data_IF_895594223554
#
_entry.id   IF_895594223554
#
_cell.length_a   1.000
_cell.length_b   1.000
_cell.length_c   1.000
_cell.angle_alpha   90.00
_cell.angle_beta   90.00
_cell.angle_gamma   90.00
#
_symmetry.space_group_name_H-M   'P 1'
#
loop_
_entity.id
_entity.type
_entity.pdbx_description
1 polymer ?
#
# COMPACT_ATOMS: atom_id res chain seq x y z
N UNK A 1 -10.39 -25.36 -2.30
CA UNK A 1 -10.12 -24.35 -3.08
C UNK A 1 -9.61 -24.27 -4.38
N UNK A 2 -10.25 -23.33 -5.74
CA UNK A 2 -9.58 -24.28 -7.37
C UNK A 2 -7.99 -24.11 -7.07
N UNK A 3 -7.16 -23.03 -6.27
CA UNK A 3 -6.30 -22.07 -6.44
C UNK A 3 -5.00 -23.62 -5.33
N UNK A 4 -5.82 -24.22 -4.73
CA UNK A 4 -5.16 -24.94 -3.80
C UNK A 4 -4.77 -26.56 -4.93
N UNK A 5 -5.93 -27.11 -5.73
CA UNK A 5 -6.01 -27.48 -6.56
C UNK A 5 -4.98 -27.93 -7.68
N UNK A 6 -4.59 -26.44 -7.89
CA UNK A 6 -3.56 -25.80 -9.02
C UNK A 6 -2.57 -26.22 -8.49
N UNK A 7 -2.38 -26.00 -7.03
CA UNK A 7 -0.82 -26.37 -6.43
C UNK A 7 -0.47 -27.72 -6.17
N UNK A 8 -1.63 -28.29 -6.12
CA UNK A 8 -1.27 -29.82 -5.83
C UNK A 8 -0.90 -30.42 -7.34
N UNK A 9 -2.13 -29.92 -8.23
CA UNK A 9 -1.09 -30.55 -9.36
C UNK A 9 0.02 -29.30 -10.32
N UNK A 10 0.83 -29.04 -9.12
CA UNK A 10 1.69 -28.48 -9.59
C UNK A 10 2.55 -27.01 -10.72
N UNK A 11 1.19 -26.70 -10.60
CA UNK A 11 0.77 -26.03 -12.15
C UNK A 11 1.21 -24.76 -12.06
N UNK A 12 1.27 -24.40 -10.70
CA UNK A 12 1.90 -22.79 -10.02
C UNK A 12 3.48 -23.01 -9.75
N UNK A 13 3.91 -23.85 -9.56
CA UNK A 13 5.44 -24.14 -8.45
C UNK A 13 6.25 -24.46 -9.37
N UNK A 14 7.76 -23.80 -9.08
CA UNK A 14 8.74 -24.28 -10.03
C UNK A 14 9.34 -23.91 -10.92
N UNK A 15 10.14 -24.34 -11.71
CA UNK A 15 10.97 -23.98 -13.05
C UNK A 15 9.97 -24.11 -14.26
N UNK A 16 8.89 -24.93 -14.34
CA UNK A 16 8.49 -25.60 -15.52
C UNK A 16 7.02 -25.31 -15.10
N UNK A 17 6.62 -24.32 -14.56
CA UNK A 17 5.21 -23.78 -13.88
C UNK A 17 4.25 -23.78 -15.36
N UNK A 18 3.46 -23.78 -14.92
CA UNK A 18 2.02 -23.98 -16.46
C UNK A 18 1.44 -22.36 -16.57
N UNK A 19 1.20 -21.68 -15.43
CA UNK A 19 0.48 -20.67 -14.60
C UNK A 19 1.39 -19.85 -14.01
N UNK A 20 1.11 -18.58 -14.11
CA UNK A 20 1.68 -17.66 -12.77
C UNK A 20 0.05 -17.48 -12.03
N UNK A 21 0.39 -17.01 -10.97
CA UNK A 21 -0.99 -16.65 -9.99
C UNK A 21 -2.27 -15.80 -11.16
N UNK A 22 -1.60 -14.77 -11.45
CA UNK A 22 -2.67 -13.83 -12.51
C UNK A 22 -3.18 -14.26 -13.67
N UNK A 23 -2.58 -15.03 -14.48
CA UNK A 23 -2.80 -15.74 -15.77
C UNK A 23 -4.05 -17.14 -15.67
N UNK A 24 -3.36 -17.93 -14.11
CA UNK A 24 -4.05 -18.81 -13.39
C UNK A 24 -5.90 -18.00 -13.10
N UNK A 25 -5.58 -16.62 -12.36
CA UNK A 25 -6.74 -16.09 -11.83
C UNK A 25 -7.81 -15.64 -12.80
N UNK A 26 -7.15 -14.90 -13.80
CA UNK A 26 -8.15 -14.46 -15.44
C UNK A 26 -8.77 -15.74 -16.27
N UNK A 27 -7.69 -16.95 -16.12
CA UNK A 27 -8.45 -18.46 -16.76
C UNK A 27 -9.30 -18.65 -16.39
N UNK A 28 -9.52 -19.05 -15.24
CA UNK A 28 -10.39 -19.60 -13.90
C UNK A 28 -11.80 -18.58 -13.60
N UNK A 29 -11.65 -17.36 -13.62
CA UNK A 29 -12.74 -16.33 -13.66
C UNK A 29 -13.30 -16.46 -15.08
N UNK A 30 -12.27 -16.50 -16.59
CA UNK A 30 -13.31 -17.38 -17.44
C UNK A 30 -14.10 -18.36 -17.59
N UNK A 31 -13.52 -19.32 -17.22
CA UNK A 31 -13.86 -20.40 -17.05
C UNK A 31 -15.33 -20.78 -16.07
N UNK A 32 -15.21 -19.74 -15.05
CA UNK A 32 -16.61 -20.04 -14.18
C UNK A 32 -16.70 -18.54 -13.77
N UNK A 33 -17.99 -18.02 -14.63
CA UNK A 33 -18.27 -16.11 -14.44
C UNK A 33 -18.40 -16.34 -13.44
N UNK A 34 -20.02 -17.55 -12.90
CA UNK A 34 -20.48 -17.59 -11.66
C UNK A 34 -20.04 -17.23 -10.52
N UNK A 35 -18.20 -17.89 -10.16
CA UNK A 35 -17.75 -17.63 -9.01
C UNK A 35 -17.33 -16.30 -8.41
N UNK A 36 -17.19 -15.97 -7.50
CA UNK A 36 -16.49 -14.73 -6.87
C UNK A 36 -15.09 -15.33 -6.26
N UNK A 37 -13.99 -14.95 -7.54
CA UNK A 37 -12.55 -15.23 -7.37
C UNK A 37 -11.91 -14.02 -6.93
N UNK A 38 -11.45 -14.00 -5.77
CA UNK A 38 -10.41 -12.99 -5.27
C UNK A 38 -9.51 -12.81 -6.06
N UNK A 39 -9.26 -10.75 -6.00
CA UNK A 39 -8.23 -10.34 -7.15
C UNK A 39 -6.81 -11.30 -6.89
N UNK A 40 -5.49 -10.31 -7.78
CA UNK A 40 -4.43 -11.48 -7.49
C UNK A 40 -3.75 -10.88 -6.09
N UNK A 41 -4.02 -9.55 -5.72
CA UNK A 41 -3.25 -8.94 -5.02
C UNK A 41 -4.35 -9.40 -3.47
N UNK A 42 -5.20 -9.86 -3.56
CA UNK A 42 -6.11 -10.71 -2.41
C UNK A 42 -5.45 -11.69 -1.95
N UNK A 43 -5.28 -12.65 -3.11
CA UNK A 43 -4.64 -13.96 -2.62
C UNK A 43 -3.32 -14.13 -2.49
N UNK A 44 -2.45 -12.83 -3.07
CA UNK A 44 -1.00 -12.69 -1.83
C UNK A 44 -1.18 -12.22 -0.89
N UNK A 45 -2.13 -11.34 -0.27
CA UNK A 45 -2.04 -11.21 1.24
C UNK A 45 -2.59 -12.84 1.49
N UNK A 46 -3.39 -13.44 1.18
CA UNK A 46 -3.98 -14.53 1.92
C UNK A 46 -2.45 -15.62 2.26
N UNK A 47 -1.60 -15.83 1.34
CA UNK A 47 -0.45 -16.16 0.62
C UNK A 47 0.84 -15.61 2.12
N UNK A 48 0.80 -14.48 2.07
CA UNK A 48 1.47 -13.89 3.45
C UNK A 48 0.94 -14.10 5.11
N UNK A 49 -0.14 -13.98 4.96
CA UNK A 49 -1.01 -14.47 6.38
C UNK A 49 -0.96 -16.10 6.41
N UNK A 50 -0.50 -16.52 5.26
CA UNK A 50 -0.74 -18.07 5.33
C UNK A 50 -2.13 -19.08 5.52
N UNK A 51 -3.53 -18.16 5.24
CA UNK A 51 -4.41 -18.41 5.30
C UNK A 51 -4.84 -19.43 4.01
N UNK A 52 -3.44 -19.20 3.41
CA UNK A 52 -3.92 -20.76 1.94
C UNK A 52 -2.60 -21.74 2.25
N UNK A 53 -2.46 -22.78 1.76
CA UNK A 53 -1.00 -23.63 1.74
C UNK A 53 -0.11 -23.30 0.96
N UNK A 54 -0.39 -22.53 -0.26
CA UNK A 54 0.95 -22.01 -1.06
C UNK A 54 1.26 -21.18 0.14
N UNK A 55 2.98 -21.17 0.04
CA UNK A 55 3.87 -20.67 0.84
C UNK A 55 4.76 -19.11 -0.20
N UNK A 56 5.13 -18.44 0.25
CA UNK A 56 5.89 -17.42 -0.81
C UNK A 56 7.21 -18.05 -1.89
N UNK A 57 7.54 -19.07 -0.68
CA UNK A 57 8.73 -19.88 -1.67
C UNK A 57 8.86 -20.98 -2.78
N UNK A 58 7.04 -20.80 -2.90
CA UNK A 58 6.82 -22.34 -3.71
C UNK A 58 6.51 -21.32 -4.98
N UNK A 59 6.18 -20.15 -4.69
CA UNK A 59 5.67 -18.91 -5.82
C UNK A 59 7.58 -18.62 -6.80
N UNK A 60 7.97 -18.60 -7.87
CA UNK A 60 9.43 -17.82 -8.41
C UNK A 60 8.95 -16.29 -8.30
N UNK A 61 8.20 -15.90 -8.26
CA UNK A 61 7.89 -14.19 -8.57
C UNK A 61 7.67 -13.96 -7.38
N UNK A 62 7.18 -14.33 -6.17
CA UNK A 62 7.12 -13.90 -4.59
C UNK A 62 8.82 -13.93 -3.82
N UNK A 63 9.35 -14.81 -4.17
CA UNK A 63 10.80 -15.06 -3.71
C UNK A 63 11.65 -13.96 -4.43
N UNK A 64 11.41 -14.11 -5.44
CA UNK A 64 12.23 -12.97 -6.52
C UNK A 64 12.13 -11.29 -5.65
N UNK A 65 10.94 -10.95 -5.47
CA UNK A 65 11.11 -9.75 -5.52
C UNK A 65 11.38 -9.33 -4.02
N UNK A 66 12.30 -8.42 -4.07
CA UNK A 66 12.90 -7.94 -3.26
C UNK A 66 11.79 -7.11 -1.84
N UNK A 67 11.67 -6.95 -0.82
CA UNK A 67 10.65 -6.20 0.12
C UNK A 67 11.01 -4.74 -0.34
N UNK A 68 10.42 -3.55 -0.62
CA UNK A 68 10.39 -2.61 -0.48
C UNK A 68 11.18 -2.05 0.47
N UNK A 69 12.23 -0.90 0.23
CA UNK A 69 12.64 -0.33 1.26
C UNK A 69 11.55 1.13 1.67
N UNK A 70 11.06 0.13 2.51
CA UNK A 70 9.76 1.40 3.50
C UNK A 70 10.58 1.93 4.72
N UNK A 71 12.01 2.19 4.35
CA UNK A 71 12.33 3.45 4.84
C UNK A 71 11.78 4.69 4.47
N UNK A 72 11.11 5.27 5.56
CA UNK A 72 10.61 6.76 5.41
C UNK A 72 12.14 7.30 5.01
N UNK A 73 12.42 7.78 3.78
CA UNK A 73 13.73 8.79 3.52
C UNK A 73 13.01 10.20 4.18
N UNK A 74 14.08 9.58 5.99
CA UNK A 74 15.29 10.64 6.80
C UNK A 74 14.61 12.05 5.63
N UNK A 75 13.82 13.38 6.09
CA UNK A 75 13.05 14.30 5.32
C UNK A 75 14.45 15.10 4.47
N UNK A 76 15.00 14.50 3.57
CA UNK A 76 16.08 14.79 2.46
C UNK A 76 15.59 16.42 2.53
N UNK A 77 16.48 17.24 3.53
CA UNK A 77 15.73 19.05 3.50
C UNK A 77 16.09 19.50 4.66
N UNK A 78 16.95 20.77 4.94
CA UNK A 78 17.05 21.61 6.21
C UNK A 78 15.76 22.85 5.70
N UNK A 79 15.49 22.98 4.49
CA UNK A 79 13.88 23.53 4.34
C UNK A 79 12.63 23.47 4.82
N UNK A 80 12.25 22.87 6.12
CA UNK A 80 11.12 23.00 6.33
C UNK A 80 11.05 24.58 7.35
N UNK A 81 9.93 24.49 6.50
CA UNK A 81 8.81 25.67 6.69
C UNK A 81 8.79 26.43 7.78
N UNK A 82 9.27 27.11 8.35
CA UNK A 82 9.05 27.76 9.72
C UNK A 82 7.60 28.34 9.61
N UNK A 83 6.28 27.75 9.89
CA UNK A 83 4.92 28.26 10.32
C UNK A 83 5.21 29.47 11.09
N UNK A 84 4.68 30.53 11.49
CA UNK A 84 5.01 31.69 11.66
C UNK A 84 4.30 31.57 13.73
N UNK A 85 4.78 32.53 14.34
CA UNK A 85 3.97 32.31 15.57
C UNK A 85 2.46 31.86 15.93
N UNK A 86 2.41 31.48 16.61
CA UNK A 86 0.81 30.93 17.12
C UNK A 86 0.56 32.98 17.50
N UNK A 87 -0.80 32.89 16.93
CA UNK A 87 -1.83 34.01 17.45
C UNK A 87 -1.89 34.36 18.41
N UNK A 88 -2.09 33.90 19.43
CA UNK A 88 -1.88 34.01 20.80
C UNK A 88 -0.59 34.43 21.22
N UNK A 89 0.72 34.27 20.89
CA UNK A 89 1.57 35.26 20.62
C UNK A 89 1.69 36.30 20.17
N UNK A 90 1.47 36.77 19.33
CA UNK A 90 1.48 38.21 18.43
C UNK A 90 0.60 39.61 19.64
N UNK A 91 1.30 40.56 19.73
CA UNK A 91 1.43 41.55 20.43
C UNK A 91 -0.23 41.52 19.88
N UNK A 92 -0.98 42.55 20.74
CA UNK A 92 -2.27 42.92 21.02
C UNK A 92 -2.41 44.07 20.46
N UNK A 93 -2.04 44.39 18.71
CA UNK A 93 -2.02 45.48 18.67
C UNK A 93 -3.11 46.30 18.96
N UNK A 94 -3.95 47.35 19.66
CA UNK A 94 -4.60 47.80 20.21
C UNK A 94 -5.23 48.72 18.84
N UNK A 95 -6.54 48.03 18.33
CA UNK A 95 -7.13 48.73 17.29
C UNK A 95 -8.02 49.78 17.52
N UNK A 96 -8.13 50.28 18.47
CA UNK A 96 -8.32 51.49 19.09
C UNK A 96 -7.62 52.75 18.76
N UNK A 97 -6.27 52.95 18.34
CA UNK A 97 -5.66 54.29 17.93
C UNK A 97 -5.93 55.29 16.91
N UNK A 98 -6.91 55.15 16.57
CA UNK A 98 -7.33 55.47 15.14
C UNK A 98 -8.23 56.61 15.87
N UNK A 99 -9.00 56.72 17.21
CA UNK A 99 -10.05 57.52 17.85
C UNK A 99 -9.28 58.12 18.82
N UNK A 100 -9.08 59.78 19.19
CA UNK A 100 -8.91 60.28 20.42
C UNK A 100 -7.24 61.03 20.46
N UNK A 101 -6.73 61.65 19.88
CA UNK A 101 -6.83 63.34 20.30
C UNK A 101 -6.67 64.36 19.66
N UNK A 102 -7.20 65.18 19.25
CA UNK A 102 -6.92 66.68 18.94
C UNK A 102 -7.34 67.36 20.26
N UNK A 103 -6.60 68.17 20.48
CA UNK A 103 -6.55 69.23 21.56
C UNK A 103 -5.33 69.39 22.05
N UNK A 104 -4.00 69.52 21.69
CA UNK A 104 -3.51 70.93 22.68
C UNK A 104 -2.60 71.80 21.91
#
# INVERSE_FOLDING_TARGET
>A
MALEKAYHEKMLTGKHRQYNIQTFIMRYKKEHPTHKVPTFKTIYRYIHSGDIIIKPIDLPLMTRLKPRKNKHSKPKGQNKQKLGRSISERPQYDINSFSKHDSQ
#
